data_IF_520457151354
#
_entry.id   IF_520457151354
#
_cell.length_a   1.000
_cell.length_b   1.000
_cell.length_c   1.000
_cell.angle_alpha   90.00
_cell.angle_beta   90.00
_cell.angle_gamma   90.00
#
_symmetry.space_group_name_H-M   'P 1'
#
loop_
_entity.id
_entity.type
_entity.pdbx_description
1 polymer ?
#
# COMPACT_ATOMS: atom_id res chain seq x y z
N UNK A 1 -12.58 9.39 14.09
CA UNK A 1 -12.06 8.11 14.10
C UNK A 1 -11.56 7.54 14.95
N UNK A 2 -10.56 8.50 15.21
CA UNK A 2 -9.65 7.92 16.51
C UNK A 2 -10.36 7.46 17.70
N UNK A 3 -11.30 8.67 18.21
CA UNK A 3 -11.93 8.54 19.56
C UNK A 3 -12.81 7.99 19.61
N UNK A 4 -13.17 7.32 18.11
CA UNK A 4 -14.27 5.96 18.53
C UNK A 4 -13.90 5.02 18.61
N UNK A 5 -12.96 4.64 18.12
CA UNK A 5 -12.43 3.29 17.62
C UNK A 5 -10.79 3.17 18.82
N UNK A 6 -10.45 4.20 19.60
CA UNK A 6 -9.26 3.87 20.43
C UNK A 6 -9.32 2.56 21.64
N UNK A 7 -10.33 2.08 21.46
CA UNK A 7 -10.38 0.38 22.59
C UNK A 7 -10.40 -0.51 21.53
N UNK A 8 -9.80 -0.88 19.75
CA UNK A 8 -10.01 -1.25 19.12
C UNK A 8 -8.23 -1.48 18.71
N UNK A 9 -7.84 -2.94 18.45
CA UNK A 9 -6.34 -2.91 18.33
C UNK A 9 -6.39 -3.41 16.99
N UNK A 10 -7.26 -3.63 15.95
CA UNK A 10 -7.17 -3.78 14.44
C UNK A 10 -7.70 -2.68 13.60
N UNK A 11 -7.31 -1.26 14.20
CA UNK A 11 -7.14 -0.63 13.38
C UNK A 11 -6.16 0.73 12.93
N UNK A 12 -5.55 0.51 11.50
CA UNK A 12 -4.16 1.60 11.23
C UNK A 12 -4.39 2.57 10.67
N UNK A 13 -4.18 3.68 10.90
CA UNK A 13 -4.15 4.76 10.20
C UNK A 13 -3.41 5.45 9.45
N UNK A 14 -3.80 5.37 7.97
CA UNK A 14 -3.20 6.00 7.14
C UNK A 14 -3.94 7.70 6.54
N UNK A 15 -2.72 8.47 6.92
CA UNK A 15 -3.24 9.90 7.04
C UNK A 15 -2.94 11.07 5.62
N UNK A 16 -2.45 9.83 5.26
CA UNK A 16 -2.72 10.73 3.22
C UNK A 16 -2.21 9.78 2.10
N UNK A 17 -3.24 9.21 1.33
CA UNK A 17 -2.95 7.89 0.65
C UNK A 17 -1.34 8.12 -0.38
N UNK A 18 -1.41 9.55 -1.57
CA UNK A 18 -0.78 9.69 -2.57
C UNK A 18 -0.30 11.50 -2.53
N UNK A 19 0.37 11.39 -1.58
CA UNK A 19 1.35 12.94 -1.79
C UNK A 19 2.04 13.50 -2.81
N UNK A 20 1.42 13.98 -3.53
CA UNK A 20 2.12 14.60 -5.34
C UNK A 20 2.23 15.69 -5.03
N UNK A 21 3.14 15.92 -5.27
CA UNK A 21 3.04 17.58 -6.24
C UNK A 21 3.85 18.57 -4.72
N UNK A 22 4.25 18.12 -3.56
CA UNK A 22 4.95 18.25 -2.39
C UNK A 22 6.23 17.55 -1.96
N UNK A 23 6.65 18.46 -1.20
CA UNK A 23 8.15 18.11 -0.74
C UNK A 23 8.15 17.21 0.41
N UNK A 24 8.93 16.28 0.55
CA UNK A 24 9.06 15.08 1.87
C UNK A 24 9.35 16.29 3.27
N UNK A 25 9.47 17.16 3.12
CA UNK A 25 9.01 18.06 4.22
C UNK A 25 7.84 18.63 4.91
N UNK A 26 7.21 18.96 3.63
CA UNK A 26 5.39 19.21 3.59
C UNK A 26 4.76 18.15 4.47
N UNK A 27 5.40 16.82 3.46
CA UNK A 27 4.78 15.78 4.01
C UNK A 27 4.60 15.07 5.75
N UNK A 28 6.32 15.32 6.03
CA UNK A 28 6.44 15.04 7.26
C UNK A 28 6.13 16.45 8.67
N UNK A 29 5.62 17.51 7.57
CA UNK A 29 5.24 18.77 8.14
C UNK A 29 3.37 18.54 9.14
N UNK A 30 2.96 17.59 8.03
CA UNK A 30 1.32 17.11 8.34
C UNK A 30 1.38 16.55 8.81
N UNK A 31 2.28 15.60 8.62
CA UNK A 31 1.90 13.96 9.91
C UNK A 31 2.45 14.50 10.99
N UNK A 32 3.24 15.22 11.34
CA UNK A 32 3.49 15.58 12.82
C UNK A 32 2.64 16.50 13.31
N UNK A 33 1.90 17.42 12.44
CA UNK A 33 0.39 17.70 12.87
C UNK A 33 -0.92 16.61 13.56
N UNK A 34 -0.94 15.95 12.39
CA UNK A 34 -2.10 14.80 12.52
C UNK A 34 -1.67 14.13 13.65
N UNK A 35 -0.43 12.72 13.56
CA UNK A 35 -0.05 12.28 14.28
C UNK A 35 -0.93 12.76 15.78
N UNK A 36 -0.44 13.75 16.80
CA UNK A 36 -0.73 14.12 17.89
C UNK A 36 -2.27 13.71 18.07
N UNK A 37 -2.87 13.83 17.14
CA UNK A 37 -4.47 14.40 17.53
C UNK A 37 -5.11 12.95 17.49
N UNK A 38 -4.00 11.78 16.87
CA UNK A 38 -5.07 10.89 16.98
C UNK A 38 -4.41 10.22 17.96
N UNK A 39 -2.89 10.34 18.33
CA UNK A 39 -2.03 9.63 19.81
C UNK A 39 -2.70 10.05 21.18
N UNK A 40 -3.70 11.30 20.98
CA UNK A 40 -4.59 12.00 22.08
C UNK A 40 -5.55 11.33 22.54
N UNK A 41 -6.34 10.31 21.45
CA UNK A 41 -7.24 9.61 21.53
C UNK A 41 -6.92 7.60 21.45
N UNK A 42 -5.92 7.46 20.64
CA UNK A 42 -5.44 6.05 20.80
C UNK A 42 -4.12 6.43 20.54
N UNK A 43 -3.30 6.19 21.98
CA UNK A 43 -1.76 6.23 21.88
C UNK A 43 -0.96 5.37 21.55
N UNK A 44 -1.44 4.11 21.31
CA UNK A 44 -0.44 3.23 20.32
C UNK A 44 -1.02 2.96 19.13
N UNK A 45 -2.00 3.30 18.53
CA UNK A 45 -2.46 3.39 17.15
C UNK A 45 -0.95 2.87 16.16
N UNK A 46 -1.02 2.23 15.38
CA UNK A 46 -0.49 2.00 14.38
C UNK A 46 -0.64 3.30 12.97
N UNK A 47 0.41 4.11 12.47
CA UNK A 47 0.07 5.48 11.86
C UNK A 47 1.03 4.87 10.08
N UNK A 48 0.38 5.30 9.06
CA UNK A 48 1.12 4.47 7.78
C UNK A 48 0.63 6.60 7.16
N UNK A 49 2.49 6.66 6.80
CA UNK A 49 2.30 7.89 6.37
C UNK A 49 2.88 8.10 4.54
N UNK A 50 2.02 8.76 3.78
CA UNK A 50 2.12 8.51 2.84
C UNK A 50 3.81 9.10 2.27
N UNK A 51 3.50 8.94 0.95
CA UNK A 51 5.53 8.87 1.10
C UNK A 51 5.59 9.85 -0.50
N UNK A 52 6.58 10.64 -0.80
CA UNK A 52 6.49 11.55 -1.84
C UNK A 52 6.11 11.29 -3.44
N UNK A 53 5.44 11.85 -4.15
CA UNK A 53 5.40 11.29 -5.63
C UNK A 53 4.45 10.20 -5.67
N UNK A 54 3.39 10.36 -5.19
CA UNK A 54 2.10 9.42 -5.42
C UNK A 54 2.43 7.80 -4.54
N UNK A 55 2.85 8.19 -3.21
CA UNK A 55 3.70 7.20 -2.27
C UNK A 55 4.83 6.38 -2.98
N UNK A 56 5.19 6.89 -4.10
CA UNK A 56 6.69 6.15 -4.61
C UNK A 56 7.85 6.19 -4.19
N UNK A 57 7.80 6.53 -2.89
CA UNK A 57 9.67 6.95 -2.44
C UNK A 57 10.24 8.02 -2.97
N UNK A 58 9.55 9.16 -3.47
CA UNK A 58 9.65 10.25 -4.51
C UNK A 58 10.20 9.89 -5.38
N UNK A 59 10.57 8.16 -6.11
CA UNK A 59 10.98 8.12 -7.42
C UNK A 59 10.47 8.92 -8.76
N UNK A 60 9.02 8.69 -8.61
CA UNK A 60 8.51 9.23 -9.71
C UNK A 60 8.03 10.81 -9.91
N UNK A 61 8.78 11.49 -8.56
CA UNK A 61 9.38 13.17 -8.90
C UNK A 61 10.71 13.22 -8.99
N UNK A 62 11.63 12.31 -9.25
CA UNK A 62 13.34 12.59 -9.21
C UNK A 62 13.76 12.06 -8.06
N UNK A 63 12.65 12.27 -6.74
CA UNK A 63 13.69 11.82 -5.45
C UNK A 63 14.23 10.57 -5.10
N UNK A 64 13.89 10.46 -4.59
CA UNK A 64 14.77 8.83 -3.83
C UNK A 64 14.30 8.49 -2.14
N UNK A 65 14.53 6.99 -2.17
CA UNK A 65 13.97 6.65 -0.36
C UNK A 65 14.97 7.26 0.23
N UNK A 66 15.67 8.31 0.29
CA UNK A 66 16.79 8.47 1.23
C UNK A 66 16.17 9.83 2.24
N UNK A 67 15.50 10.65 1.09
CA UNK A 67 14.50 11.79 1.72
C UNK A 67 13.85 11.12 2.72
N UNK A 68 13.03 10.18 2.74
CA UNK A 68 12.33 9.14 4.01
C UNK A 68 13.54 8.88 4.98
N UNK A 69 14.15 8.13 4.89
CA UNK A 69 14.84 7.58 5.83
C UNK A 69 16.00 8.03 6.44
N UNK A 70 16.65 9.31 5.60
CA UNK A 70 17.60 10.45 6.41
C UNK A 70 16.33 11.13 7.34
N UNK A 71 15.72 11.79 7.12
CA UNK A 71 14.84 12.83 7.75
C UNK A 71 13.47 12.33 8.19
N UNK A 72 13.18 11.04 9.35
CA UNK A 72 11.78 10.59 9.14
C UNK A 72 10.99 11.39 10.05
N UNK A 73 9.77 10.83 10.38
CA UNK A 73 8.46 11.19 11.20
C UNK A 73 9.27 11.68 12.23
N UNK A 74 9.23 12.56 13.47
CA UNK A 74 9.49 12.54 14.85
C UNK A 74 8.11 11.75 15.67
N UNK A 75 8.08 10.24 15.54
CA UNK A 75 7.10 9.73 16.19
C UNK A 75 7.57 8.56 16.26
N UNK A 76 6.73 7.54 17.17
CA UNK A 76 7.25 6.22 17.53
C UNK A 76 5.62 5.58 16.60
N UNK A 77 5.80 3.98 16.44
CA UNK A 77 4.91 3.23 15.96
C UNK A 77 4.10 3.75 14.14
N UNK A 78 5.44 4.28 13.34
CA UNK A 78 5.65 4.45 11.86
C UNK A 78 5.88 4.02 11.08
N UNK A 79 4.87 3.66 9.93
CA UNK A 79 4.97 2.88 9.02
C UNK A 79 4.71 3.99 7.42
N UNK A 80 5.64 3.93 6.30
CA UNK A 80 5.76 4.87 5.27
C UNK A 80 5.46 3.60 4.13
N UNK A 81 3.92 4.51 3.47
CA UNK A 81 3.21 4.40 1.87
C UNK A 81 4.47 3.89 0.91
N UNK A 82 4.27 2.65 0.83
CA UNK A 82 5.05 2.21 -0.49
C UNK A 82 3.80 2.18 -1.84
N UNK A 83 3.30 2.85 -3.20
CA UNK A 83 2.40 2.64 -3.96
C UNK A 83 3.72 1.79 -5.35
N UNK A 84 2.59 1.08 -5.83
CA UNK A 84 3.27 0.42 -7.29
C UNK A 84 1.87 0.05 -8.63
N UNK A 85 2.27 0.11 -9.20
CA UNK A 85 1.47 -0.77 -10.59
C UNK A 85 2.62 -1.37 -11.07
N UNK A 86 2.22 -3.04 -11.19
CA UNK A 86 3.55 -3.62 -11.39
C UNK A 86 3.82 -3.80 -13.02
N UNK A 87 3.04 -3.69 -14.21
CA UNK A 87 3.72 -3.07 -15.18
C UNK A 87 4.02 -2.27 -15.88
N UNK A 88 4.41 -0.94 -14.79
CA UNK A 88 5.04 0.27 -14.97
C UNK A 88 5.68 0.53 -14.19
N UNK A 89 5.86 -0.29 -12.81
CA UNK A 89 6.60 0.29 -11.88
C UNK A 89 7.78 -1.47 -11.58
N UNK A 90 8.91 -1.18 -12.38
CA UNK A 90 9.83 -2.51 -12.47
C UNK A 90 11.13 -2.58 -11.58
N UNK A 91 12.31 -2.83 -11.88
CA UNK A 91 13.70 -3.01 -11.35
C UNK A 91 13.60 -2.30 -10.79
N UNK A 92 14.08 -1.12 -11.02
CA UNK A 92 14.24 0.62 -9.99
C UNK A 92 13.49 0.88 -8.60
N UNK A 93 12.33 0.31 -8.77
CA UNK A 93 11.02 0.54 -7.77
C UNK A 93 11.66 -0.84 -6.65
N UNK A 94 11.52 -1.57 -7.16
CA UNK A 94 11.64 -2.89 -6.49
C UNK A 94 13.18 -2.77 -5.61
N UNK A 95 14.01 -2.03 -6.09
CA UNK A 95 15.36 -2.11 -5.53
C UNK A 95 15.55 -0.29 -4.62
N UNK A 96 14.74 0.04 -4.79
CA UNK A 96 14.54 1.02 -3.83
C UNK A 96 13.52 0.84 -2.32
N UNK A 97 12.40 -0.16 -2.86
CA UNK A 97 12.32 -0.62 -1.64
C UNK A 97 12.83 -1.46 -0.93
N UNK A 98 13.46 -2.33 -1.49
CA UNK A 98 14.82 -3.33 -0.21
C UNK A 98 15.75 -2.80 0.28
N UNK A 99 16.25 -1.21 -0.16
CA UNK A 99 16.95 -0.46 0.15
C UNK A 99 16.15 0.19 1.37
N UNK A 100 15.09 0.90 1.58
CA UNK A 100 14.21 1.50 2.00
C UNK A 100 13.85 0.46 3.17
N UNK A 101 13.05 -1.20 2.56
CA UNK A 101 12.94 -1.58 3.97
C UNK A 101 13.91 -2.03 5.22
N UNK A 102 15.06 -1.93 4.82
CA UNK A 102 16.44 -2.18 5.41
C UNK A 102 16.32 -1.28 6.97
N UNK A 103 16.13 0.08 6.71
CA UNK A 103 16.10 0.34 7.56
C UNK A 103 15.16 1.90 8.22
N UNK A 104 13.86 1.95 7.47
CA UNK A 104 12.29 2.00 7.73
C UNK A 104 11.39 0.69 7.52
N UNK A 105 9.80 0.83 8.53
CA UNK A 105 8.90 0.02 8.64
C UNK A 105 8.22 0.56 7.31
N UNK A 106 7.89 -0.46 6.00
CA UNK A 106 7.09 -0.14 4.99
C UNK A 106 5.73 -0.82 4.89
N UNK A 107 4.36 0.07 4.79
CA UNK A 107 3.38 -0.57 4.29
C UNK A 107 3.05 -0.33 2.98
N UNK A 108 2.64 -1.45 1.93
CA UNK A 108 2.20 -1.41 0.77
C UNK A 108 1.05 -1.17 0.61
N UNK A 109 0.17 -0.09 0.71
CA UNK A 109 -1.14 0.37 1.02
C UNK A 109 -1.74 0.40 0.12
N UNK A 110 -1.04 0.32 -0.65
CA UNK A 110 -2.13 0.19 -2.67
C UNK A 110 -1.00 -0.15 -3.45
N UNK A 111 -1.34 -1.39 -4.30
CA UNK A 111 -0.85 -1.48 -5.42
C UNK A 111 -2.01 -2.64 -6.87
N UNK A 112 -1.25 -1.96 -7.81
CA UNK A 112 -2.19 -2.39 -8.92
C UNK A 112 -1.49 -3.50 -9.54
N UNK A 113 -2.29 -4.58 -10.04
CA UNK A 113 -1.32 -5.68 -10.83
C UNK A 113 -0.94 -5.20 -12.80
N UNK A 114 -1.54 -4.12 -12.53
CA UNK A 114 -1.98 -3.91 -14.60
C UNK A 114 -0.51 -2.23 -14.59
N UNK A 115 -0.99 -1.35 -15.32
CA UNK A 115 -0.06 -0.52 -15.33
C UNK A 115 -0.49 0.94 -14.69
N UNK A 116 0.05 1.90 -14.21
CA UNK A 116 -0.34 2.62 -13.53
C UNK A 116 -1.79 3.62 -13.91
N UNK A 117 -2.00 3.82 -14.70
CA UNK A 117 -3.47 3.88 -14.96
C UNK A 117 -4.51 3.34 -14.15
N UNK A 118 -4.57 2.90 -13.74
CA UNK A 118 -5.24 1.48 -13.17
C UNK A 118 -5.80 0.42 -13.87
N UNK A 119 -5.88 0.91 -15.25
CA UNK A 119 -6.42 -0.01 -16.32
C UNK A 119 -4.92 -0.71 -17.16
N UNK A 120 -5.05 -1.18 -18.39
CA UNK A 120 -4.09 -1.95 -18.75
C UNK A 120 -3.69 -3.38 -19.28
N UNK A 121 -3.19 -3.79 -19.75
CA UNK A 121 -2.72 -5.25 -19.64
C UNK A 121 -2.16 -5.88 -18.10
N UNK A 122 -3.28 -7.31 -18.20
CA UNK A 122 -2.46 -7.49 -16.46
C UNK A 122 -1.27 -8.34 -16.60
N UNK A 123 -0.22 -8.05 -15.97
CA UNK A 123 1.33 -8.24 -15.85
C UNK A 123 1.41 -9.58 -14.38
N UNK A 124 1.13 -10.47 -14.89
CA UNK A 124 1.17 -11.75 -13.89
C UNK A 124 2.72 -11.57 -13.24
N UNK A 125 3.42 -12.03 -14.19
CA UNK A 125 4.75 -11.87 -13.90
C UNK A 125 5.51 -10.72 -13.06
N UNK A 126 5.32 -9.48 -13.09
CA UNK A 126 5.91 -8.25 -13.05
C UNK A 126 5.34 -8.74 -11.13
N UNK A 127 3.46 -8.63 -10.96
CA UNK A 127 3.48 -9.21 -9.87
C UNK A 127 3.63 -10.15 -9.20
N UNK A 128 3.72 -11.14 -9.75
CA UNK A 128 4.68 -11.98 -8.77
C UNK A 128 5.71 -11.96 -8.26
N UNK A 129 6.71 -11.07 -9.31
CA UNK A 129 8.38 -10.61 -8.68
C UNK A 129 8.27 -9.94 -7.41
N UNK A 130 6.84 -8.94 -7.55
CA UNK A 130 7.17 -7.59 -6.47
C UNK A 130 6.07 -8.41 -5.04
N UNK A 131 5.43 -9.48 -5.51
CA UNK A 131 4.57 -10.12 -4.07
C UNK A 131 5.29 -10.88 -3.55
N UNK A 132 6.57 -11.36 -4.54
CA UNK A 132 7.48 -12.47 -3.75
C UNK A 132 8.97 -11.27 -2.82
N UNK A 133 8.79 -10.52 -3.28
CA UNK A 133 9.70 -9.87 -2.73
C UNK A 133 9.39 -8.94 -2.11
N UNK A 134 7.93 -8.65 -1.38
CA UNK A 134 7.26 -8.30 -0.15
C UNK A 134 6.94 -8.99 0.79
N UNK A 135 6.53 -10.20 0.20
CA UNK A 135 7.08 -11.82 1.21
C UNK A 135 8.12 -12.20 2.10
N UNK A 136 8.99 -12.42 1.15
CA UNK A 136 10.83 -11.76 1.70
C UNK A 136 11.13 -11.17 2.80
N UNK A 137 10.16 -9.60 1.99
CA UNK A 137 10.47 -8.79 3.13
C UNK A 137 9.91 -8.49 4.06
N UNK A 138 8.58 -8.91 4.51
CA UNK A 138 7.57 -9.15 5.91
C UNK A 138 7.06 -7.59 5.28
N UNK A 139 6.89 -7.28 4.00
CA UNK A 139 5.81 -6.32 4.03
C UNK A 139 4.26 -6.03 3.46
N UNK A 140 3.56 -6.07 4.17
CA UNK A 140 1.92 -5.70 4.19
C UNK A 140 1.42 -5.23 3.01
N UNK A 141 0.64 -5.78 2.43
CA UNK A 141 0.29 -5.53 1.09
C UNK A 141 -1.23 -4.98 1.29
N UNK A 142 -1.94 -4.24 0.44
CA UNK A 142 -3.50 -4.22 0.01
C UNK A 142 -4.07 -3.69 -1.49
N UNK A 143 -4.55 -4.86 -2.46
CA UNK A 143 -4.40 -4.48 -3.72
C UNK A 143 -5.30 -3.79 -3.67
N UNK A 144 -5.47 -2.81 -5.03
CA UNK A 144 -6.32 -1.34 -5.73
C UNK A 144 -6.72 -2.62 -6.77
N UNK A 145 -8.41 -2.99 -6.99
CA UNK A 145 -8.82 -2.54 -6.35
C UNK A 145 -10.26 -3.53 -5.88
N UNK A 146 -10.97 -3.55 -4.62
CA UNK A 146 -11.89 -4.38 -4.52
C UNK A 146 -13.07 -3.60 -5.24
N UNK A 147 -13.41 -3.35 -6.37
CA UNK A 147 -15.11 -2.92 -7.17
C UNK A 147 -14.91 -3.68 -7.91
N UNK A 148 -16.14 -3.45 -8.88
CA UNK A 148 -16.64 -4.06 -10.47
C UNK A 148 -16.46 -2.86 -11.48
N UNK A 149 -15.40 -2.40 -11.61
CA UNK A 149 -15.43 -1.22 -12.08
C UNK A 149 -14.80 -1.71 -13.53
N UNK A 150 -14.65 -1.00 -14.64
CA UNK A 150 -14.40 -1.37 -16.08
C UNK A 150 -12.81 -1.67 -15.83
N UNK A 151 -11.92 -1.12 -15.61
CA UNK A 151 -10.88 -1.00 -15.29
C UNK A 151 -10.39 -2.12 -15.19
N UNK A 152 -8.96 -2.67 -15.31
CA UNK A 152 -8.65 -4.49 -15.27
C UNK A 152 -8.35 -4.42 -14.00
N UNK A 153 -7.48 -3.26 -13.26
CA UNK A 153 -7.05 -3.80 -11.82
C UNK A 153 -8.51 -3.45 -11.34
N UNK A 154 -9.91 -3.87 -11.20
CA UNK A 154 -10.95 -3.95 -10.56
C UNK A 154 -10.68 -5.85 -10.09
N UNK A 155 -10.79 -6.50 -9.28
CA UNK A 155 -11.10 -7.82 -8.43
C UNK A 155 -12.39 -8.54 -9.34
N UNK A 156 -13.51 -7.71 -9.49
CA UNK A 156 -15.18 -8.38 -9.48
C UNK A 156 -14.86 -7.62 -11.15
N UNK A 157 -15.89 -8.72 -11.87
CA UNK A 157 -16.46 -8.45 -13.50
C UNK A 157 -17.72 -7.31 -12.76
N UNK A 158 -18.30 -6.29 -14.01
CA UNK A 158 -19.19 -5.32 -13.75
C UNK A 158 -20.17 -5.84 -13.50
N UNK A 159 -21.02 -5.60 -12.64
CA UNK A 159 -22.37 -5.90 -12.28
C UNK A 159 -22.59 -6.50 -11.01
N UNK A 160 -21.39 -7.30 -10.65
CA UNK A 160 -20.94 -8.09 -9.63
C UNK A 160 -21.59 -7.51 -8.24
N UNK A 161 -21.56 -6.07 -7.86
CA UNK A 161 -21.62 -5.42 -6.96
C UNK A 161 -23.21 -5.10 -6.73
N UNK A 162 -23.59 -5.62 -7.55
CA UNK A 162 -25.55 -5.09 -7.55
C UNK A 162 -25.80 -6.49 -7.52
N UNK A 163 -24.86 -7.46 -7.32
CA UNK A 163 -25.62 -8.90 -7.27
C UNK A 163 -25.06 -9.45 -5.55
N UNK A 164 -25.87 -10.51 -5.24
CA UNK A 164 -25.76 -11.14 -4.00
C UNK A 164 -24.26 -12.20 -3.96
N UNK A 165 -23.74 -12.55 -4.64
CA UNK A 165 -22.93 -13.60 -4.94
C UNK A 165 -22.00 -13.29 -5.54
N UNK A 166 -20.53 -13.10 -4.60
CA UNK A 166 -19.17 -12.97 -3.86
C UNK A 166 -18.37 -14.09 -4.48
N UNK A 167 -18.50 -15.36 -4.75
CA UNK A 167 -18.06 -16.69 -4.53
C UNK A 167 -17.38 -16.77 -5.51
N UNK A 168 -16.33 -17.66 -5.38
CA UNK A 168 -15.59 -18.38 -6.93
C UNK A 168 -14.94 -17.48 -7.97
N UNK A 169 -14.26 -18.28 -8.76
CA UNK A 169 -13.66 -17.28 -9.59
C UNK A 169 -14.17 -16.48 -10.54
N UNK A 170 -15.57 -17.43 -11.10
CA UNK A 170 -16.49 -16.34 -12.31
C UNK A 170 -17.10 -15.37 -11.76
N UNK A 171 -16.60 -14.68 -10.85
CA UNK A 171 -16.98 -12.95 -10.54
C UNK A 171 -16.16 -12.52 -10.65
N UNK A 172 -14.96 -13.18 -10.58
CA UNK A 172 -13.35 -12.34 -10.58
C UNK A 172 -12.90 -12.14 -12.05
N UNK A 173 -12.21 -10.55 -12.70
CA UNK A 173 -11.11 -10.64 -12.89
C UNK A 173 -10.11 -11.38 -13.39
N UNK A 174 -9.16 -11.45 -14.06
CA UNK A 174 -7.92 -11.72 -13.98
C UNK A 174 -7.10 -11.00 -12.63
N UNK A 175 -6.92 -10.32 -12.62
CA UNK A 175 -6.29 -9.67 -11.47
C UNK A 175 -6.85 -9.76 -9.86
N UNK A 176 -8.64 -10.04 -9.67
CA UNK A 176 -8.99 -10.86 -8.97
C UNK A 176 -8.68 -11.92 -8.30
N UNK A 177 -8.90 -12.91 -10.02
CA UNK A 177 -8.40 -14.51 -9.23
C UNK A 177 -7.05 -14.77 -8.90
N UNK A 178 -6.14 -14.21 -9.73
CA UNK A 178 -4.85 -13.70 -9.12
C UNK A 178 -4.35 -13.31 -7.37
N UNK A 179 -5.01 -12.61 -6.99
CA UNK A 179 -5.10 -11.71 -5.97
C UNK A 179 -5.43 -13.15 -5.08
N UNK A 180 -6.87 -13.41 -5.28
CA UNK A 180 -7.83 -14.48 -4.32
C UNK A 180 -6.65 -15.75 -3.91
N UNK A 181 -6.01 -16.00 -5.21
CA UNK A 181 -4.80 -17.29 -5.42
C UNK A 181 -3.95 -17.04 -4.02
N UNK A 182 -3.77 -15.53 -4.57
CA UNK A 182 -2.46 -15.41 -3.72
C UNK A 182 -2.54 -15.44 -1.79
N UNK A 183 -4.04 -14.71 -1.82
CA UNK A 183 -4.25 -14.18 -0.19
C UNK A 183 -4.78 -15.69 0.91
N UNK A 184 -4.74 -16.78 0.15
CA UNK A 184 -5.52 -17.32 0.50
C UNK A 184 -4.70 -18.61 1.47
N UNK A 185 -3.72 -18.76 1.44
CA UNK A 185 -2.65 -19.01 2.12
C UNK A 185 -2.09 -18.17 2.34
N UNK A 186 -2.18 -18.15 4.40
CA UNK A 186 -1.58 -17.45 5.23
C UNK A 186 -0.17 -17.62 5.04
N UNK A 187 0.81 -16.11 5.46
CA UNK A 187 2.01 -16.47 5.24
C UNK A 187 2.83 -17.28 6.22
N UNK A 188 4.04 -17.56 6.53
CA UNK A 188 4.48 -17.96 8.16
C UNK A 188 5.00 -17.06 9.02
N UNK A 189 4.17 -15.96 9.36
CA UNK A 189 4.47 -14.60 10.22
C UNK A 189 4.27 -15.37 11.20
N UNK A 190 5.53 -15.12 12.61
CA UNK A 190 6.01 -15.55 13.77
C UNK A 190 4.38 -15.10 14.58
N UNK A 191 3.44 -16.07 14.90
CA UNK A 191 2.32 -15.11 15.79
C UNK A 191 2.82 -14.47 17.64
N UNK A 192 4.01 -15.27 18.06
CA UNK A 192 5.07 -15.32 18.66
C UNK A 192 5.97 -15.75 19.38
#
# INVERSE_FOLDING_TARGET
MSARHASKNNVIYEIANEPNGVSWASIKSYAEQVIPVIRGNDPDAPVIVGTRGWSSLGISEGGNETEVINNPVNAQNIMYAFHFYAASHQGPYRDAVSRAASRIPLFVTEFGTVDYTGSGPFDQASSTTWLNLLDSLKISYANWTFSDHTESSAALLPGTCSGSNYSGNGVLKPSGQFMRSRIMTADNFPTS
#
